data_IF_047943832436
#
_entry.id   IF_047943832436
#
_cell.length_a   1.000
_cell.length_b   1.000
_cell.length_c   1.000
_cell.angle_alpha   90.00
_cell.angle_beta   90.00
_cell.angle_gamma   90.00
#
_symmetry.space_group_name_H-M   'P 1'
#
loop_
_entity.id
_entity.type
_entity.pdbx_description
1 polymer ?
#
# COMPACT_ATOMS: atom_id res chain seq x y z
N UNK A 1 -24.81 -3.61 31.90
CA UNK A 1 -25.57 -2.78 33.42
C UNK A 1 -26.51 -2.62 33.41
N UNK A 2 -27.72 -2.95 33.97
CA UNK A 2 -29.14 -2.70 33.94
C UNK A 2 -29.49 -1.27 34.23
N UNK A 3 -30.42 -1.14 33.37
CA UNK A 3 -30.38 0.69 33.25
C UNK A 3 -31.80 0.84 33.60
N UNK A 4 -32.38 0.24 34.24
CA UNK A 4 -33.35 -0.16 35.58
C UNK A 4 -33.50 0.24 36.88
N UNK A 5 -34.79 0.70 37.34
CA UNK A 5 -34.88 1.19 38.56
C UNK A 5 -34.99 0.15 39.74
N UNK A 6 -34.15 -0.15 40.69
CA UNK A 6 -33.72 -1.03 41.44
C UNK A 6 -32.45 -2.16 40.77
N UNK A 7 -31.78 -1.99 40.04
CA UNK A 7 -30.59 -2.77 39.15
C UNK A 7 -29.59 -2.89 40.22
N UNK A 8 -29.40 -1.84 41.13
CA UNK A 8 -28.59 -2.53 42.60
C UNK A 8 -28.71 -4.01 42.84
N UNK A 9 -29.48 -4.10 43.76
CA UNK A 9 -30.75 -5.35 43.83
C UNK A 9 -30.24 -6.74 43.20
N UNK A 10 -30.23 -6.59 41.85
CA UNK A 10 -30.02 -7.61 41.06
C UNK A 10 -28.09 -7.86 40.40
N UNK A 11 -27.49 -6.14 39.93
CA UNK A 11 -26.71 -5.98 39.39
C UNK A 11 -25.34 -5.89 40.91
N UNK A 12 -24.22 -6.87 40.87
CA UNK A 12 -23.23 -7.07 41.83
C UNK A 12 -22.06 -5.75 41.57
N UNK A 13 -22.58 -4.68 41.47
CA UNK A 13 -21.84 -3.60 40.87
C UNK A 13 -20.77 -3.84 39.77
N UNK A 14 -19.10 -3.71 40.21
CA UNK A 14 -17.98 -4.49 39.52
C UNK A 14 -17.53 -5.46 40.18
N UNK A 15 -18.11 -6.20 41.02
CA UNK A 15 -17.69 -7.81 40.95
C UNK A 15 -17.35 -8.61 39.83
N UNK A 16 -16.43 -9.32 39.47
CA UNK A 16 -16.51 -9.85 37.72
C UNK A 16 -16.83 -9.20 36.49
N UNK A 17 -16.09 -8.01 36.83
CA UNK A 17 -16.27 -6.99 35.34
C UNK A 17 -15.65 -7.37 34.16
N UNK A 18 -15.36 -8.52 33.75
CA UNK A 18 -14.48 -8.90 32.60
C UNK A 18 -16.01 -9.30 31.90
N UNK A 19 -16.15 -8.33 30.78
CA UNK A 19 -16.58 -8.39 29.72
C UNK A 19 -16.64 -9.34 28.72
N UNK A 20 -18.11 -9.70 27.70
CA UNK A 20 -17.93 -10.68 26.51
C UNK A 20 -17.84 -9.66 25.55
N UNK A 21 -17.19 -10.61 24.40
CA UNK A 21 -16.82 -9.68 23.58
C UNK A 21 -18.02 -9.01 22.74
N UNK A 22 -17.63 -7.83 22.62
CA UNK A 22 -18.33 -6.80 21.71
C UNK A 22 -18.79 -6.62 20.75
N UNK A 23 -17.20 -6.87 19.93
CA UNK A 23 -16.90 -6.26 18.49
C UNK A 23 -15.00 -6.11 18.31
N UNK A 24 -15.07 -6.00 17.05
CA UNK A 24 -13.60 -6.03 16.39
C UNK A 24 -13.44 -3.97 16.22
N UNK A 25 -12.26 -4.25 16.81
CA UNK A 25 -11.24 -2.96 16.77
C UNK A 25 -10.08 -3.05 15.65
N UNK A 26 -9.12 -2.22 15.18
CA UNK A 26 -8.29 -1.89 14.43
C UNK A 26 -7.27 -0.80 15.53
N UNK A 27 -5.72 -1.75 15.55
CA UNK A 27 -4.89 -0.94 16.40
C UNK A 27 -3.95 -0.06 15.64
N UNK A 28 -4.15 1.15 15.26
CA UNK A 28 -3.75 1.96 14.40
C UNK A 28 -2.14 3.02 14.93
N UNK A 29 -0.82 3.20 14.33
CA UNK A 29 -0.02 3.70 15.27
C UNK A 29 0.10 5.25 13.98
N UNK A 30 0.62 5.96 14.83
CA UNK A 30 0.91 6.83 13.94
C UNK A 30 1.48 7.04 12.91
N UNK A 31 1.41 7.57 11.87
CA UNK A 31 2.08 7.18 10.30
C UNK A 31 1.74 6.21 9.70
N UNK A 32 0.53 5.35 10.49
CA UNK A 32 0.49 3.95 9.71
C UNK A 32 -0.91 4.72 8.75
N UNK A 33 -0.62 4.07 7.06
CA UNK A 33 -1.72 4.21 6.16
C UNK A 33 -3.00 3.73 6.75
N UNK A 34 -4.14 4.23 6.94
CA UNK A 34 -5.85 3.90 6.89
C UNK A 34 -6.07 2.93 5.80
N UNK A 35 -5.85 4.00 4.67
CA UNK A 35 -6.74 3.60 3.15
C UNK A 35 -6.11 4.28 1.83
N UNK A 36 -5.84 3.34 0.58
CA UNK A 36 -5.06 3.60 -0.01
C UNK A 36 -5.69 3.61 -1.19
N UNK A 37 -5.77 4.57 -2.57
CA UNK A 37 -6.41 4.57 -3.14
C UNK A 37 -6.04 5.06 -5.01
N UNK A 38 -5.76 3.93 -6.04
CA UNK A 38 -4.89 4.39 -6.87
C UNK A 38 -5.97 4.42 -8.11
N UNK A 39 -5.78 6.05 -8.56
CA UNK A 39 -6.56 6.41 -10.11
C UNK A 39 -5.70 7.21 -10.98
N UNK A 40 -6.13 7.43 -11.93
CA UNK A 40 -5.41 8.15 -13.00
C UNK A 40 -5.54 9.13 -12.22
N UNK A 41 -4.37 9.97 -13.05
CA UNK A 41 -4.14 11.34 -12.60
C UNK A 41 -4.94 12.36 -12.91
N UNK A 42 -5.77 12.57 -13.84
CA UNK A 42 -7.34 13.34 -14.18
C UNK A 42 -8.06 12.99 -12.67
N UNK A 43 -8.25 11.64 -12.22
CA UNK A 43 -9.34 11.81 -11.54
C UNK A 43 -8.92 11.87 -9.81
N UNK A 44 -7.61 12.78 -9.79
CA UNK A 44 -7.10 12.75 -8.82
C UNK A 44 -7.34 13.55 -7.32
N UNK A 45 -8.32 15.15 -8.31
CA UNK A 45 -9.00 15.64 -7.06
C UNK A 45 -10.82 15.15 -6.57
N UNK A 46 -11.18 14.18 -7.50
CA UNK A 46 -12.59 13.20 -6.99
C UNK A 46 -11.76 12.64 -5.74
N UNK A 47 -10.69 11.85 -5.90
CA UNK A 47 -10.17 11.11 -4.83
C UNK A 47 -9.85 11.33 -3.44
N UNK A 48 -8.91 12.49 -3.87
CA UNK A 48 -8.67 13.41 -2.70
C UNK A 48 -9.99 14.00 -1.55
N UNK A 49 -11.39 14.56 -2.40
CA UNK A 49 -12.55 15.14 -1.78
C UNK A 49 -13.02 13.68 -1.14
N UNK A 50 -13.08 12.68 -2.22
CA UNK A 50 -13.43 11.05 -1.23
C UNK A 50 -12.77 10.85 0.09
N UNK A 51 -11.33 10.81 0.10
CA UNK A 51 -10.24 10.72 1.02
C UNK A 51 -11.11 11.48 2.30
N UNK A 52 -11.33 13.00 1.40
CA UNK A 52 -11.50 14.21 3.01
C UNK A 52 -13.01 13.82 3.28
N UNK A 53 -13.72 13.31 2.49
CA UNK A 53 -15.60 13.23 3.01
C UNK A 53 -15.23 11.37 3.94
N UNK A 54 -14.59 10.50 3.69
CA UNK A 54 -14.22 9.04 4.42
C UNK A 54 -13.51 9.68 5.99
N UNK A 55 -12.76 10.70 5.88
CA UNK A 55 -11.64 11.08 7.26
C UNK A 55 -12.91 11.54 8.24
N UNK A 56 -14.05 11.84 7.77
CA UNK A 56 -14.99 12.50 8.90
C UNK A 56 -15.66 11.30 9.43
N UNK A 57 -15.89 9.79 9.20
CA UNK A 57 -15.89 8.85 10.02
C UNK A 57 -15.07 7.91 10.82
N UNK A 58 -13.55 8.59 10.60
CA UNK A 58 -13.05 8.26 11.82
C UNK A 58 -12.73 9.17 12.80
N UNK A 59 -12.19 8.89 14.36
CA UNK A 59 -11.87 9.70 15.19
C UNK A 59 -10.70 10.00 14.95
N UNK A 60 -10.42 11.76 15.60
CA UNK A 60 -9.25 12.12 15.60
C UNK A 60 -8.95 12.76 14.40
N UNK A 61 -7.47 12.89 14.29
CA UNK A 61 -6.61 13.89 13.49
C UNK A 61 -6.10 13.16 12.15
N UNK A 62 -6.50 12.39 10.68
CA UNK A 62 -5.92 11.67 9.28
C UNK A 62 -5.60 13.15 8.76
N UNK A 63 -4.25 12.65 7.97
CA UNK A 63 -3.40 13.53 6.49
C UNK A 63 -3.92 13.04 5.83
N UNK A 64 -4.59 13.35 4.48
CA UNK A 64 -4.75 13.26 3.14
C UNK A 64 -3.14 13.58 2.68
N UNK A 65 -2.49 12.33 1.80
CA UNK A 65 -1.31 12.42 1.20
C UNK A 65 -1.49 12.10 -0.08
N UNK A 66 -0.76 12.87 -0.88
CA UNK A 66 -0.40 12.22 -2.19
C UNK A 66 0.95 11.92 -2.29
N UNK A 67 1.30 10.28 -2.59
CA UNK A 67 2.33 9.31 -2.69
C UNK A 67 2.61 9.92 -3.70
N UNK A 68 4.45 9.64 -3.63
CA UNK A 68 5.58 10.04 -4.65
C UNK A 68 5.88 8.75 -5.91
N UNK A 69 5.24 7.26 -5.48
CA UNK A 69 5.32 5.92 -5.63
C UNK A 69 4.51 6.15 -6.66
N UNK A 70 4.83 5.11 -7.36
CA UNK A 70 4.41 4.82 -8.69
C UNK A 70 2.88 4.17 -8.35
N UNK A 71 1.68 4.57 -9.50
CA UNK A 71 0.99 3.59 -8.78
C UNK A 71 0.39 3.76 -7.12
N UNK A 72 0.16 5.12 -6.79
CA UNK A 72 -0.57 5.03 -5.40
C UNK A 72 0.25 4.52 -4.39
N UNK A 73 1.19 4.01 -4.22
CA UNK A 73 2.18 3.15 -3.35
C UNK A 73 1.94 1.83 -2.85
N UNK A 74 1.30 1.13 -3.74
CA UNK A 74 0.97 -0.61 -4.27
C UNK A 74 2.39 -1.19 -4.62
N UNK A 75 2.74 -0.23 -5.58
CA UNK A 75 4.42 -0.98 -5.78
C UNK A 75 5.17 0.19 -4.93
N UNK A 76 6.49 -0.72 -4.70
CA UNK A 76 7.72 -0.09 -3.63
C UNK A 76 8.63 0.75 -4.76
N UNK A 77 8.27 1.54 -5.88
CA UNK A 77 9.23 2.31 -6.67
C UNK A 77 8.92 3.43 -6.89
N UNK A 78 9.22 4.53 -7.22
CA UNK A 78 8.94 5.67 -7.55
C UNK A 78 8.23 5.82 -8.66
N UNK A 79 7.75 7.51 -8.67
CA UNK A 79 7.35 7.16 -10.67
C UNK A 79 8.46 7.19 -11.32
N UNK A 80 9.45 8.03 -10.96
CA UNK A 80 10.46 7.85 -12.13
C UNK A 80 11.80 6.84 -11.95
N UNK A 81 11.34 5.87 -10.95
CA UNK A 81 12.48 4.38 -11.09
C UNK A 81 11.20 3.50 -12.08
N UNK A 82 10.40 3.51 -11.29
CA UNK A 82 9.55 2.66 -12.73
C UNK A 82 9.38 2.42 -14.02
N UNK A 83 9.69 4.04 -14.64
CA UNK A 83 9.68 4.58 -15.74
C UNK A 83 11.26 4.21 -16.28
N UNK A 84 12.18 4.12 -15.64
CA UNK A 84 13.34 3.55 -15.54
C UNK A 84 13.63 2.49 -15.90
N UNK A 85 13.45 1.89 -14.87
CA UNK A 85 13.21 -0.25 -15.16
C UNK A 85 11.84 -0.45 -16.13
N UNK A 86 11.09 0.10 -16.42
CA UNK A 86 10.40 0.01 -17.58
C UNK A 86 11.13 0.33 -19.05
N UNK A 87 11.84 1.27 -19.18
CA UNK A 87 12.34 1.44 -19.81
C UNK A 87 13.85 0.39 -20.60
N UNK A 88 13.98 -0.10 -19.15
CA UNK A 88 15.37 -1.33 -18.99
C UNK A 88 14.45 -2.37 -19.20
N UNK A 89 13.45 -2.87 -19.29
CA UNK A 89 12.64 -3.89 -19.57
C UNK A 89 13.18 -5.02 -17.87
N UNK A 90 13.42 -4.45 -16.78
CA UNK A 90 13.22 -5.04 -15.65
C UNK A 90 12.20 -5.31 -14.95
N UNK A 91 10.93 -4.97 -15.19
CA UNK A 91 9.84 -4.93 -14.54
C UNK A 91 9.29 -5.63 -15.37
N UNK A 92 8.62 -6.93 -14.52
CA UNK A 92 7.51 -7.45 -15.39
C UNK A 92 5.95 -7.68 -14.37
N UNK A 93 4.62 -7.40 -15.78
CA UNK A 93 3.81 -7.68 -14.77
C UNK A 93 3.22 -8.76 -13.95
N UNK A 94 2.94 -8.65 -12.84
CA UNK A 94 2.36 -9.73 -11.98
C UNK A 94 0.89 -9.44 -11.32
N UNK A 95 0.03 -9.60 -12.33
CA UNK A 95 -1.33 -8.68 -12.00
C UNK A 95 -1.73 -7.72 -11.46
N UNK A 96 -2.11 -7.48 -10.67
CA UNK A 96 -1.46 -6.07 -9.82
C UNK A 96 -0.71 -5.08 -9.23
N UNK A 97 0.34 -6.35 -8.95
CA UNK A 97 1.82 -5.81 -8.69
C UNK A 97 2.60 -5.75 -9.70
N UNK A 98 3.53 -5.60 -9.03
CA UNK A 98 4.69 -5.52 -10.29
C UNK A 98 6.37 -6.04 -9.68
N UNK A 99 6.83 -7.25 -10.81
CA UNK A 99 8.16 -7.89 -9.88
C UNK A 99 9.25 -7.48 -10.69
N UNK A 100 10.45 -6.95 -9.85
CA UNK A 100 11.38 -6.10 -10.41
C UNK A 100 12.44 -7.78 -10.68
N UNK A 101 13.47 -7.55 -11.65
CA UNK A 101 13.81 -8.79 -12.25
C UNK A 101 15.35 -8.40 -11.91
N UNK A 102 16.18 -9.40 -10.71
CA UNK A 102 17.69 -8.79 -10.12
C UNK A 102 18.42 -9.34 -11.71
N UNK A 103 19.46 -8.88 -11.77
CA UNK A 103 20.08 -9.35 -13.01
C UNK A 103 21.06 -11.05 -12.72
N UNK A 104 21.28 -11.47 -11.68
CA UNK A 104 20.82 -12.88 -11.54
C UNK A 104 19.54 -14.09 -11.64
N UNK A 105 18.63 -13.49 -11.56
CA UNK A 105 17.58 -14.17 -11.71
C UNK A 105 17.23 -13.60 -13.60
N UNK A 106 17.58 -12.79 -14.27
CA UNK A 106 17.54 -12.64 -15.62
C UNK A 106 18.78 -13.62 -16.70
N UNK A 107 19.48 -14.16 -16.13
CA UNK A 107 20.50 -14.35 -16.46
C UNK A 107 19.94 -16.23 -16.96
N UNK A 108 18.89 -16.53 -16.07
CA UNK A 108 18.57 -18.20 -15.34
C UNK A 108 16.70 -18.17 -16.61
N UNK A 109 16.14 -17.12 -16.19
CA UNK A 109 14.74 -16.95 -16.70
C UNK A 109 14.64 -16.83 -18.35
N UNK A 110 15.13 -16.21 -18.73
CA UNK A 110 15.57 -15.47 -19.91
C UNK A 110 15.84 -16.31 -21.38
N UNK A 111 14.90 -16.83 -22.48
CA UNK A 111 15.00 -17.44 -23.16
C UNK A 111 16.27 -16.77 -24.04
N UNK A 112 17.27 -17.59 -24.91
CA UNK A 112 18.73 -17.64 -24.98
C UNK A 112 18.86 -16.06 -26.16
N UNK A 113 17.80 -15.99 -26.62
CA UNK A 113 17.68 -14.98 -27.83
C UNK A 113 17.87 -13.22 -26.71
N UNK A 114 16.80 -12.74 -25.54
CA UNK A 114 16.80 -12.05 -25.09
C UNK A 114 18.00 -11.60 -24.05
N UNK A 115 19.04 -12.70 -24.16
CA UNK A 115 20.19 -12.64 -22.96
C UNK A 115 20.98 -12.11 -24.02
N UNK A 116 21.04 -12.04 -25.59
CA UNK A 116 22.16 -11.65 -26.28
C UNK A 116 21.66 -9.82 -26.06
N UNK A 117 20.58 -9.79 -26.31
CA UNK A 117 20.22 -8.12 -26.47
C UNK A 117 20.96 -7.16 -25.04
N UNK A 118 20.25 -8.02 -24.58
CA UNK A 118 20.89 -7.78 -22.81
C UNK A 118 22.26 -7.34 -22.53
N UNK A 119 23.02 -8.50 -23.27
CA UNK A 119 24.54 -8.13 -22.36
C UNK A 119 25.20 -7.46 -23.70
N UNK A 120 24.60 -6.92 -24.97
CA UNK A 120 25.26 -6.55 -25.72
C UNK A 120 24.42 -4.76 -25.29
N UNK A 121 23.74 -4.23 -24.75
CA UNK A 121 23.15 -3.28 -24.16
C UNK A 121 24.00 -3.08 -22.84
N UNK A 122 24.45 -4.04 -22.08
CA UNK A 122 25.53 -4.32 -21.01
C UNK A 122 26.79 -3.53 -21.49
N UNK A 123 27.31 -4.33 -22.38
CA UNK A 123 28.50 -4.51 -23.51
C UNK A 123 28.55 -2.80 -23.83
N UNK A 124 27.72 -2.20 -24.51
CA UNK A 124 27.61 -0.50 -24.91
C UNK A 124 27.66 0.79 -23.61
N UNK A 125 27.26 -0.14 -22.34
CA UNK A 125 27.34 0.87 -21.41
C UNK A 125 28.43 0.98 -20.81
N UNK A 126 29.61 -0.14 -21.06
CA UNK A 126 30.71 -0.26 -20.09
C UNK A 126 31.66 0.64 -21.26
N UNK A 127 31.66 0.82 -22.61
CA UNK A 127 32.68 1.38 -23.58
C UNK A 127 32.39 2.44 -23.30
N UNK A 128 31.34 3.58 -22.50
CA UNK A 128 30.86 5.11 -22.73
C UNK A 128 30.44 5.79 -21.84
N UNK A 129 31.79 4.79 -20.94
CA UNK A 129 32.41 5.32 -19.29
C UNK A 129 33.98 5.32 -19.99
#
# INVERSE_FOLDING_TARGET
>A
MLSCAGADRLQTGMRGAFGKPQGVCARVSIGQVLLSVRCKDSNSQHAQEALRRAKFKFPGRQKIIVSRKWYGGFTKFSRADYLKYKAENKISPDGVNAKLFLIAILLIMLPSDMIYDFLLTLSKRLTSL
#
